data_IF_964679491689
#
_entry.id   IF_964679491689
#
_cell.length_a   1.000
_cell.length_b   1.000
_cell.length_c   1.000
_cell.angle_alpha   90.00
_cell.angle_beta   90.00
_cell.angle_gamma   90.00
#
_symmetry.space_group_name_H-M   'P 1'
#
loop_
_entity.id
_entity.type
_entity.pdbx_description
1 polymer ?
#
# COMPACT_ATOMS: atom_id res chain seq x y z
N UNK A 1 13.46 1.95 -42.94
CA UNK A 1 12.54 1.25 -42.93
C UNK A 1 11.86 0.77 -41.00
N UNK A 2 12.38 1.56 -39.78
CA UNK A 2 11.44 0.86 -38.55
C UNK A 2 10.54 0.09 -38.86
N UNK A 3 10.51 -1.65 -38.70
CA UNK A 3 9.15 -2.15 -38.63
C UNK A 3 8.33 -1.27 -37.60
N UNK A 4 6.99 -1.60 -38.23
CA UNK A 4 5.76 -1.62 -37.62
C UNK A 4 6.02 -2.31 -36.00
N UNK A 5 6.29 -3.41 -35.92
CA UNK A 5 6.52 -3.91 -34.78
C UNK A 5 7.38 -3.24 -33.98
N UNK A 6 8.17 -2.45 -33.68
CA UNK A 6 9.15 -1.50 -32.95
C UNK A 6 8.24 -0.53 -32.70
N UNK A 7 7.30 0.05 -32.86
CA UNK A 7 6.31 1.19 -32.84
C UNK A 7 5.20 0.55 -31.85
N UNK A 8 4.73 -0.59 -32.29
CA UNK A 8 3.67 -0.85 -31.40
C UNK A 8 4.38 -1.98 -29.99
N UNK A 9 5.97 -2.28 -30.13
CA UNK A 9 6.08 -2.65 -28.80
C UNK A 9 6.52 -1.43 -27.95
N UNK A 10 7.14 -0.19 -28.49
CA UNK A 10 6.84 0.92 -27.73
C UNK A 10 5.40 1.56 -27.39
N UNK A 11 4.72 1.59 -28.07
CA UNK A 11 3.34 1.56 -27.38
C UNK A 11 2.95 0.83 -26.36
N UNK A 12 3.42 -0.67 -26.44
CA UNK A 12 2.90 -1.58 -25.22
C UNK A 12 3.88 -1.27 -24.06
N UNK A 13 5.26 -0.93 -24.21
CA UNK A 13 6.03 -0.65 -22.95
C UNK A 13 5.84 0.57 -22.41
N UNK A 14 4.72 1.89 -23.02
CA UNK A 14 4.46 3.02 -22.58
C UNK A 14 2.97 2.96 -21.62
N UNK A 15 2.65 1.49 -22.48
CA UNK A 15 1.49 1.54 -21.91
C UNK A 15 1.42 0.36 -20.17
N UNK A 16 2.58 -0.24 -20.09
CA UNK A 16 2.77 -1.13 -18.90
C UNK A 16 3.80 -0.35 -18.53
N UNK A 17 4.48 1.08 -18.37
CA UNK A 17 4.93 1.61 -17.42
C UNK A 17 4.25 2.61 -16.57
N UNK A 18 2.87 2.91 -17.59
CA UNK A 18 1.59 3.61 -16.61
C UNK A 18 0.73 2.69 -16.00
N UNK A 19 0.86 1.34 -15.71
CA UNK A 19 -0.04 0.63 -14.93
C UNK A 19 0.74 1.03 -13.67
N UNK A 20 2.23 1.66 -13.34
CA UNK A 20 3.03 1.12 -12.53
C UNK A 20 3.04 2.36 -11.08
N UNK A 21 1.71 1.88 -10.16
CA UNK A 21 1.46 2.67 -8.82
C UNK A 21 1.96 4.06 -8.39
N UNK A 22 2.36 5.43 -9.52
CA UNK A 22 3.00 6.24 -9.21
C UNK A 22 1.87 7.47 -10.08
N UNK A 23 1.02 6.99 -10.85
CA UNK A 23 -0.11 8.09 -11.59
C UNK A 23 -0.83 8.67 -10.97
N UNK A 24 -1.00 8.66 -9.28
CA UNK A 24 -1.90 9.13 -8.40
C UNK A 24 -1.55 10.25 -7.84
N UNK A 25 0.07 10.06 -7.36
CA UNK A 25 0.84 10.97 -6.55
C UNK A 25 1.23 12.30 -7.46
N UNK A 26 1.45 12.35 -8.74
CA UNK A 26 2.02 13.18 -9.75
C UNK A 26 1.07 13.30 -10.65
N UNK A 27 -0.27 13.58 -10.70
CA UNK A 27 -0.86 13.74 -11.86
C UNK A 27 -0.21 14.46 -12.81
N UNK A 28 0.35 15.60 -12.66
CA UNK A 28 0.48 16.93 -13.91
C UNK A 28 1.87 15.93 -14.46
N UNK A 29 2.81 15.61 -13.58
CA UNK A 29 3.95 14.37 -14.17
C UNK A 29 3.08 13.38 -15.33
N UNK A 30 1.76 13.13 -14.98
CA UNK A 30 1.28 11.93 -15.87
C UNK A 30 0.69 12.25 -17.13
N UNK A 31 0.26 13.51 -17.02
CA UNK A 31 -0.57 14.10 -18.15
C UNK A 31 1.00 15.02 -19.12
N UNK A 32 1.86 15.57 -18.45
CA UNK A 32 2.84 16.02 -19.03
C UNK A 32 3.48 15.03 -20.12
N UNK A 33 3.96 13.87 -19.27
CA UNK A 33 4.23 12.74 -19.82
C UNK A 33 3.01 11.76 -21.29
N UNK A 34 2.55 12.41 -20.61
CA UNK A 34 0.96 11.12 -21.73
C UNK A 34 1.35 12.24 -22.41
N UNK A 35 0.94 13.88 -22.81
CA UNK A 35 1.34 14.65 -23.80
C UNK A 35 2.83 14.79 -25.02
N UNK A 36 3.78 14.25 -23.71
CA UNK A 36 5.08 14.46 -24.31
C UNK A 36 5.00 13.53 -25.51
N UNK A 37 4.61 11.70 -25.16
CA UNK A 37 4.45 10.56 -26.14
C UNK A 37 3.53 10.72 -26.99
N UNK A 38 2.43 11.75 -27.07
CA UNK A 38 1.32 12.34 -27.86
C UNK A 38 2.00 13.16 -28.72
N UNK A 39 2.82 13.66 -28.67
CA UNK A 39 3.94 15.08 -29.43
C UNK A 39 4.88 14.36 -30.29
N UNK A 40 5.39 13.21 -29.42
CA UNK A 40 6.46 12.36 -30.19
C UNK A 40 5.51 10.69 -31.32
N UNK A 41 4.22 10.61 -31.40
CA UNK A 41 3.53 10.18 -32.39
C UNK A 41 2.96 11.22 -33.20
N UNK A 42 2.52 12.28 -32.69
CA UNK A 42 1.95 13.04 -33.57
C UNK A 42 3.47 13.80 -34.51
N UNK A 43 4.74 13.95 -34.40
CA UNK A 43 5.28 14.13 -35.42
C UNK A 43 6.03 12.93 -36.21
N UNK A 44 6.02 12.14 -35.38
CA UNK A 44 6.23 10.93 -36.56
C UNK A 44 5.65 10.21 -37.34
N UNK A 45 4.30 10.87 -37.37
CA UNK A 45 3.05 9.91 -37.95
C UNK A 45 2.26 11.49 -38.67
N UNK A 46 3.14 12.70 -38.95
CA UNK A 46 2.92 13.52 -39.63
C UNK A 46 2.44 13.50 -41.36
N UNK A 47 1.72 13.68 -41.49
CA UNK A 47 1.50 13.59 -43.35
C UNK A 47 2.84 14.78 -44.00
N UNK A 48 3.53 14.55 -45.30
CA UNK A 48 4.59 15.22 -45.29
C UNK A 48 3.72 16.61 -45.95
N UNK A 49 2.37 16.77 -46.19
CA UNK A 49 2.20 17.84 -46.70
C UNK A 49 1.58 18.77 -45.44
N UNK A 50 1.64 18.44 -44.32
CA UNK A 50 1.57 19.44 -42.74
C UNK A 50 2.80 19.52 -42.21
N UNK A 51 2.54 20.67 -41.68
CA UNK A 51 4.09 20.95 -40.51
C UNK A 51 3.83 20.18 -39.05
N UNK A 52 4.94 19.28 -39.32
CA UNK A 52 5.08 18.09 -38.33
C UNK A 52 5.06 18.50 -36.93
N UNK A 53 5.63 19.76 -36.81
CA UNK A 53 5.38 20.91 -35.13
C UNK A 53 3.81 21.11 -34.94
N UNK A 54 3.11 21.01 -35.88
CA UNK A 54 1.46 21.52 -35.94
C UNK A 54 0.81 20.12 -35.28
N UNK A 55 1.39 19.19 -36.00
CA UNK A 55 0.63 17.84 -35.78
C UNK A 55 0.86 17.24 -34.34
N UNK A 56 2.88 17.03 -34.17
CA UNK A 56 3.35 16.79 -32.94
C UNK A 56 2.03 17.97 -31.99
N UNK A 57 1.81 19.33 -31.34
CA UNK A 57 1.28 19.49 -30.57
C UNK A 57 -0.04 19.29 -30.70
N UNK A 58 -0.98 18.88 -32.09
CA UNK A 58 -2.36 18.90 -31.81
C UNK A 58 -2.21 17.10 -31.48
N UNK A 59 -1.68 16.30 -31.26
CA UNK A 59 -1.38 14.60 -30.53
C UNK A 59 -0.93 14.57 -29.30
N UNK A 60 -0.80 15.96 -28.71
CA UNK A 60 0.11 16.02 -27.64
C UNK A 60 -0.85 16.44 -26.57
N UNK A 61 -1.88 17.22 -27.24
CA UNK A 61 -2.99 17.95 -26.42
C UNK A 61 -4.44 16.79 -26.14
N UNK A 62 -4.30 16.04 -26.96
CA UNK A 62 -5.06 14.65 -27.71
C UNK A 62 -4.82 14.43 -26.10
N UNK A 63 -3.77 13.33 -26.29
CA UNK A 63 -2.92 12.95 -25.33
C UNK A 63 -3.06 12.91 -23.81
N UNK A 64 -2.90 14.33 -23.45
CA UNK A 64 -2.98 15.07 -22.37
C UNK A 64 -4.18 14.66 -22.16
N UNK A 65 -5.25 15.57 -22.84
CA UNK A 65 -6.74 15.89 -22.22
C UNK A 65 -7.48 14.33 -22.08
N UNK A 66 -6.86 13.45 -22.84
CA UNK A 66 -7.72 11.77 -22.41
C UNK A 66 -7.40 11.28 -21.13
N UNK A 67 -5.87 11.15 -21.24
CA UNK A 67 -5.22 11.30 -19.43
C UNK A 67 -5.62 12.00 -18.44
N UNK A 68 -5.94 13.27 -18.84
CA UNK A 68 -6.94 14.07 -17.47
C UNK A 68 -8.32 13.84 -17.70
N UNK A 69 -9.22 12.80 -18.85
CA UNK A 69 -10.54 12.82 -17.90
C UNK A 69 -10.19 11.23 -17.50
N UNK A 70 -9.14 10.41 -18.15
CA UNK A 70 -9.34 9.25 -17.26
C UNK A 70 -8.79 8.84 -15.88
N UNK A 71 -8.04 10.04 -15.67
CA UNK A 71 -7.49 10.05 -13.95
C UNK A 71 -8.79 10.55 -13.03
N UNK A 72 -9.69 11.62 -13.94
CA UNK A 72 -10.45 11.98 -13.22
C UNK A 72 -11.54 11.08 -12.89
N UNK A 73 -12.01 10.27 -14.05
CA UNK A 73 -13.06 9.12 -14.62
C UNK A 73 -12.55 8.01 -13.13
N UNK A 74 -11.77 7.76 -13.67
CA UNK A 74 -10.63 6.33 -12.88
C UNK A 74 -10.05 6.56 -11.71
N UNK A 75 -9.48 7.49 -11.64
CA UNK A 75 -8.45 8.21 -10.37
C UNK A 75 -9.60 8.44 -8.85
N UNK A 76 -11.12 7.83 -8.19
CA UNK A 76 -10.97 8.00 -7.36
C UNK A 76 -10.43 8.19 -5.89
N UNK A 77 -9.79 9.24 -5.80
CA UNK A 77 -8.95 9.48 -4.70
C UNK A 77 -9.39 9.94 -3.07
N UNK A 78 -10.83 10.05 -3.07
CA UNK A 78 -11.40 10.33 -1.92
C UNK A 78 -12.00 9.29 -1.14
N UNK A 79 -12.71 8.53 -2.39
CA UNK A 79 -13.83 7.12 -1.08
C UNK A 79 -12.52 6.24 -0.82
N UNK A 80 -11.68 5.51 -1.15
CA UNK A 80 -10.91 4.38 -1.10
C UNK A 80 -9.46 4.79 0.18
N UNK A 81 -9.30 5.78 0.08
CA UNK A 81 -8.30 6.65 0.86
C UNK A 81 -9.13 7.32 2.51
N UNK A 82 -9.74 7.63 2.19
CA UNK A 82 -10.82 7.29 3.49
C UNK A 82 -10.85 6.41 3.78
N UNK A 83 -11.21 5.67 3.31
CA UNK A 83 -11.78 4.09 3.44
C UNK A 83 -10.79 3.22 4.29
N UNK A 84 -9.90 3.04 3.44
CA UNK A 84 -8.27 2.39 3.95
C UNK A 84 -8.20 3.29 5.36
N UNK A 85 -8.29 4.79 5.49
CA UNK A 85 -7.43 5.31 6.92
C UNK A 85 -8.74 4.52 7.35
N UNK A 86 -9.85 4.64 7.90
CA UNK A 86 -10.97 4.48 8.86
C UNK A 86 -10.69 2.76 9.14
N UNK A 87 -10.59 2.00 7.88
CA UNK A 87 -10.50 0.44 8.63
C UNK A 87 -9.03 0.47 9.11
N UNK A 88 -7.52 0.80 9.06
CA UNK A 88 -6.90 1.34 9.64
C UNK A 88 -6.83 1.58 10.66
N UNK A 89 -8.11 2.62 10.94
CA UNK A 89 -8.13 3.09 12.79
C UNK A 89 -8.69 2.14 13.15
N UNK A 90 -9.16 1.78 12.68
CA UNK A 90 -10.13 0.80 13.51
C UNK A 90 -9.48 -0.88 13.75
N UNK A 91 -8.21 -1.15 12.78
CA UNK A 91 -7.67 -2.24 13.22
C UNK A 91 -6.40 -1.88 14.00
N UNK A 92 -6.16 -0.89 14.29
CA UNK A 92 -5.34 0.23 15.27
C UNK A 92 -6.10 -0.18 16.85
N UNK A 93 -7.67 0.61 16.79
CA UNK A 93 -8.04 0.62 17.99
C UNK A 93 -8.75 -1.13 18.38
N UNK A 94 -8.92 -1.81 17.16
CA UNK A 94 -8.30 -3.09 17.52
C UNK A 94 -7.79 -3.73 18.31
N UNK A 95 -6.23 -3.40 17.90
CA UNK A 95 -5.12 -3.54 18.40
C UNK A 95 -4.56 -2.91 20.00
N UNK A 96 -5.04 -1.98 19.89
CA UNK A 96 -5.48 -1.21 21.44
C UNK A 96 -6.19 -1.76 22.20
N UNK A 97 -7.57 -2.23 21.64
CA UNK A 97 -8.43 -3.04 23.08
C UNK A 97 -7.85 -4.18 23.42
N UNK A 98 -6.91 -4.97 23.40
CA UNK A 98 -6.66 -5.96 24.05
C UNK A 98 -7.39 -6.05 25.22
N UNK A 99 -9.30 -7.30 25.17
CA UNK A 99 -9.66 -7.09 26.10
C UNK A 99 -8.80 -7.89 26.38
N UNK A 100 -8.59 -7.71 28.19
CA UNK A 100 -8.29 -9.11 29.15
C UNK A 100 -9.53 -9.58 29.39
N UNK A 101 -9.45 -11.04 28.87
CA UNK A 101 -10.36 -12.03 28.87
C UNK A 101 -10.54 -12.69 30.58
N UNK A 102 -9.52 -12.84 30.86
CA UNK A 102 -9.53 -13.00 32.60
C UNK A 102 -8.19 -12.51 33.15
N UNK A 103 -8.31 -12.17 34.98
CA UNK A 103 -7.50 -11.74 35.53
C UNK A 103 -7.09 -12.88 36.84
N UNK A 104 -6.00 -13.12 37.39
CA UNK A 104 -6.43 -13.65 38.49
C UNK A 104 -4.83 -13.58 39.49
N UNK A 105 -4.91 -13.93 40.76
CA UNK A 105 -3.77 -13.81 41.82
C UNK A 105 -3.48 -15.60 41.72
N UNK A 106 -1.68 -15.77 42.09
CA UNK A 106 -1.62 -17.08 42.33
C UNK A 106 0.16 -16.96 42.10
N UNK A 107 0.33 -18.07 42.60
CA UNK A 107 1.86 -19.03 42.62
C UNK A 107 2.47 -19.18 40.95
N UNK A 108 3.30 -18.42 40.39
CA UNK A 108 4.11 -19.21 39.11
C UNK A 108 4.92 -19.25 39.43
N UNK A 109 5.90 -20.36 38.56
CA UNK A 109 7.47 -20.19 38.23
C UNK A 109 8.29 -18.96 37.81
N UNK A 110 9.41 -18.28 38.22
CA UNK A 110 9.92 -17.67 37.30
C UNK A 110 10.81 -18.49 36.85
N UNK A 111 10.57 -18.25 35.24
CA UNK A 111 11.68 -18.54 34.29
C UNK A 111 13.07 -18.22 34.30
N UNK A 112 13.73 -17.14 35.19
CA UNK A 112 14.91 -16.73 35.57
C UNK A 112 15.52 -17.59 36.65
N UNK A 113 14.46 -17.43 37.76
CA UNK A 113 15.06 -17.86 39.11
C UNK A 113 14.65 -19.30 39.39
N UNK A 114 13.74 -20.07 38.74
CA UNK A 114 12.83 -21.43 38.96
C UNK A 114 12.50 -21.63 40.81
N UNK A 115 11.90 -20.27 40.76
CA UNK A 115 11.64 -20.12 42.25
C UNK A 115 10.34 -19.85 42.18
N UNK A 116 9.51 -20.14 43.67
CA UNK A 116 7.90 -20.08 42.78
C UNK A 116 7.61 -18.61 43.95
N UNK A 117 6.96 -17.58 42.90
CA UNK A 117 6.70 -16.37 43.58
C UNK A 117 5.06 -15.77 43.09
N UNK A 118 4.81 -15.01 43.87
CA UNK A 118 3.01 -14.70 43.94
C UNK A 118 3.71 -13.73 42.93
N UNK A 119 2.03 -13.32 42.55
CA UNK A 119 1.87 -12.24 41.58
C UNK A 119 0.51 -12.44 40.89
N UNK A 120 0.33 -12.00 39.92
CA UNK A 120 -0.78 -11.64 39.41
C UNK A 120 -0.81 -12.01 37.71
N UNK A 121 -1.84 -12.64 37.06
CA UNK A 121 -1.57 -12.92 36.18
C UNK A 121 -3.37 -12.78 35.19
N UNK A 122 -2.67 -12.01 33.41
CA UNK A 122 -3.43 -11.65 32.92
C UNK A 122 -3.04 -12.27 32.08
N UNK A 123 -4.80 -12.90 31.38
CA UNK A 123 -5.12 -13.50 30.12
C UNK A 123 -5.35 -12.23 28.72
N UNK A 124 -4.32 -12.22 27.77
CA UNK A 124 -4.99 -11.49 26.95
C UNK A 124 -5.19 -12.14 25.80
N UNK A 125 -6.56 -11.84 25.03
CA UNK A 125 -6.14 -12.19 23.45
C UNK A 125 -5.61 -11.86 22.38
N UNK A 126 -5.01 -12.76 21.45
CA UNK A 126 -4.09 -12.13 20.66
C UNK A 126 -4.62 -12.88 19.31
N UNK A 127 -4.63 -11.99 18.00
CA UNK A 127 -4.95 -12.67 16.80
C UNK A 127 -3.42 -12.45 15.80
N UNK A 128 -2.55 -13.58 16.26
CA UNK A 128 -1.30 -12.90 15.60
C UNK A 128 -0.53 -14.25 14.76
N UNK A 129 -0.09 -13.92 13.75
CA UNK A 129 0.13 -15.11 12.72
C UNK A 129 1.91 -14.64 12.86
N UNK A 130 2.64 -15.56 14.13
CA UNK A 130 4.42 -15.84 14.20
C UNK A 130 5.23 -16.38 12.85
N UNK A 131 5.94 -16.07 12.12
CA UNK A 131 6.96 -17.06 11.32
C UNK A 131 7.56 -17.72 12.18
N UNK A 132 7.94 -18.86 11.94
CA UNK A 132 8.41 -19.89 12.87
C UNK A 132 9.85 -20.37 12.13
N UNK A 133 9.77 -20.38 10.94
CA UNK A 133 10.68 -20.50 9.73
C UNK A 133 10.69 -20.90 8.43
N UNK A 134 10.89 -21.34 7.92
CA UNK A 134 11.15 -21.16 6.16
C UNK A 134 10.05 -20.67 5.30
N UNK A 135 9.07 -21.95 5.83
CA UNK A 135 7.44 -22.19 5.69
C UNK A 135 6.61 -22.22 6.16
N UNK A 136 6.83 -21.68 7.96
CA UNK A 136 5.96 -22.43 8.76
C UNK A 136 5.51 -20.56 9.72
N UNK A 137 4.26 -20.81 9.85
CA UNK A 137 4.15 -19.90 10.69
C UNK A 137 2.67 -20.61 12.01
N UNK A 138 3.25 -19.76 13.04
CA UNK A 138 1.90 -20.25 14.18
C UNK A 138 1.04 -19.13 14.39
N UNK A 139 -0.06 -19.38 14.83
CA UNK A 139 -1.16 -18.49 15.26
C UNK A 139 -1.37 -18.93 16.77
N UNK A 140 -1.01 -17.57 17.01
CA UNK A 140 -0.99 -17.04 18.63
C UNK A 140 -2.49 -16.62 18.71
N UNK A 141 -3.64 -17.34 19.44
CA UNK A 141 -4.88 -16.93 20.22
C UNK A 141 -4.64 -16.08 21.62
N UNK A 142 -4.12 -16.56 22.20
CA UNK A 142 -3.94 -15.96 23.95
C UNK A 142 -2.26 -15.91 24.35
N UNK A 143 -1.51 -14.71 24.91
CA UNK A 143 -1.19 -14.28 25.84
C UNK A 143 -1.07 -14.20 27.25
N UNK A 144 -0.03 -15.20 27.81
CA UNK A 144 -0.10 -14.98 29.35
C UNK A 144 0.81 -14.23 29.84
N UNK A 145 0.15 -13.26 30.68
CA UNK A 145 1.32 -11.89 31.09
C UNK A 145 1.62 -12.75 32.74
N UNK A 146 2.99 -12.40 33.13
CA UNK A 146 2.72 -12.93 34.84
C UNK A 146 3.42 -11.61 34.85
N UNK A 147 2.74 -10.63 36.34
CA UNK A 147 3.19 -9.50 37.06
C UNK A 147 3.66 -9.82 38.62
N UNK A 148 4.83 -10.18 38.69
CA UNK A 148 5.29 -10.53 39.99
C UNK A 148 4.73 -9.38 40.69
N UNK A 149 4.70 -9.89 42.30
CA UNK A 149 4.20 -8.69 43.14
C UNK A 149 4.88 -7.62 43.65
N UNK A 150 5.92 -7.35 42.97
CA UNK A 150 7.10 -6.21 43.50
C UNK A 150 6.88 -5.86 42.55
N UNK A 151 6.61 -6.49 41.26
CA UNK A 151 6.52 -5.15 40.02
C UNK A 151 4.94 -4.50 39.89
N UNK A 152 3.79 -4.77 40.46
CA UNK A 152 2.55 -4.26 40.29
C UNK A 152 2.51 -3.05 41.47
N UNK A 153 3.62 -2.93 42.61
CA UNK A 153 3.63 -1.70 43.21
C UNK A 153 4.69 -0.56 42.65
N UNK A 154 4.70 -0.92 41.49
CA UNK A 154 5.82 -0.07 41.18
C UNK A 154 5.10 1.16 39.86
N UNK A 155 3.57 0.37 39.70
CA UNK A 155 2.90 0.89 38.60
C UNK A 155 2.12 1.65 39.28
#
# INVERSE_FOLDING_TARGET
MPSKILICFLLIISLLSSACSTIQENEEFTIAGASMVGAGVGYSTSPKNLRKEYNAAAWAGIFGLATYFAIKLFGDKKYDNAKLIEENKKLREMSQNFKYLTKGKGYFTDPITGKRVKGTWKIKEIHQWIPTGKNTKVHQDKEIELIKESEEKIK
#
